data_IF_601817505833
#
_entry.id   IF_601817505833
#
_cell.length_a   1.000
_cell.length_b   1.000
_cell.length_c   1.000
_cell.angle_alpha   90.00
_cell.angle_beta   90.00
_cell.angle_gamma   90.00
#
_symmetry.space_group_name_H-M   'P 1'
#
loop_
_entity.id
_entity.type
_entity.pdbx_description
1 polymer ?
#
# COMPACT_ATOMS: atom_id res chain seq x y z
N UNK A 1 -8.13 17.49 -15.82
CA UNK A 1 -7.61 17.07 -14.86
C UNK A 1 -6.82 15.40 -15.18
N UNK A 2 -5.11 15.28 -14.96
CA UNK A 2 -4.26 14.56 -15.46
C UNK A 2 -4.84 13.08 -14.10
N UNK A 3 -6.02 11.87 -14.70
CA UNK A 3 -6.16 10.59 -13.70
C UNK A 3 -4.70 9.69 -14.06
N UNK A 4 -4.54 9.48 -13.04
CA UNK A 4 -3.31 8.20 -12.98
C UNK A 4 -4.05 6.72 -12.80
N UNK A 5 -3.52 6.15 -13.64
CA UNK A 5 -3.88 4.30 -13.59
C UNK A 5 -2.70 4.22 -12.42
N UNK A 6 -2.39 3.64 -11.83
CA UNK A 6 -1.50 2.70 -10.62
C UNK A 6 -1.70 1.70 -10.32
N UNK A 7 -0.52 0.68 -10.14
CA UNK A 7 0.26 0.07 -9.37
C UNK A 7 0.37 -0.17 -8.03
N UNK A 8 0.00 -1.00 -7.18
CA UNK A 8 0.53 -0.87 -5.78
C UNK A 8 0.99 -2.54 -5.52
N UNK A 9 2.19 -2.54 -5.76
CA UNK A 9 2.95 -4.10 -5.18
C UNK A 9 2.88 -3.78 -3.69
N UNK A 10 2.21 -4.74 -2.90
CA UNK A 10 2.48 -5.23 -1.12
C UNK A 10 3.49 -6.35 -1.59
N UNK A 11 4.26 -6.33 -0.49
CA UNK A 11 4.99 -7.80 0.07
C UNK A 11 4.81 -8.00 1.61
N UNK A 12 4.07 -8.74 2.20
CA UNK A 12 4.18 -9.08 3.72
C UNK A 12 5.56 -9.78 3.61
N UNK A 13 6.09 -9.60 5.00
CA UNK A 13 6.54 -10.01 5.24
C UNK A 13 7.16 -10.58 7.10
N UNK A 14 7.54 -11.75 7.34
CA UNK A 14 7.78 -11.71 8.64
C UNK A 14 9.54 -11.33 8.77
N UNK A 15 9.94 -12.86 8.47
CA UNK A 15 11.49 -13.03 8.24
C UNK A 15 11.84 -13.45 6.27
N UNK A 16 10.53 -14.13 5.89
CA UNK A 16 10.79 -14.01 4.36
C UNK A 16 9.17 -13.47 4.02
N UNK A 17 9.38 -13.34 2.91
CA UNK A 17 7.94 -13.24 1.79
C UNK A 17 6.96 -14.20 2.39
N UNK A 18 6.12 -13.85 2.79
CA UNK A 18 4.88 -14.78 3.32
C UNK A 18 4.05 -14.66 2.11
N UNK A 19 3.64 -13.42 1.27
CA UNK A 19 2.77 -13.10 0.24
C UNK A 19 2.54 -12.22 -0.24
N UNK A 20 2.53 -11.77 -1.31
CA UNK A 20 3.03 -10.86 -2.21
C UNK A 20 1.04 -10.49 -2.74
N UNK A 21 1.03 -9.37 -3.15
CA UNK A 21 -0.28 -9.08 -3.39
C UNK A 21 -0.04 -7.55 -4.61
N UNK A 22 -0.98 -7.50 -5.92
CA UNK A 22 -0.78 -6.34 -7.06
C UNK A 22 -1.81 -5.91 -7.02
N UNK A 23 -2.73 -4.75 -7.09
CA UNK A 23 -3.59 -4.52 -6.64
C UNK A 23 -3.21 -3.05 -8.00
N UNK A 24 -4.52 -2.94 -8.36
CA UNK A 24 -4.49 -1.91 -9.71
C UNK A 24 -5.40 -0.78 -9.05
N UNK A 25 -5.59 0.45 -9.35
CA UNK A 25 -6.61 1.20 -9.16
C UNK A 25 -6.25 2.14 -10.36
N UNK A 26 -7.90 2.53 -11.07
CA UNK A 26 -7.60 3.63 -11.68
C UNK A 26 -8.16 5.27 -11.22
N UNK A 27 -8.46 5.88 -12.11
CA UNK A 27 -8.75 7.49 -12.10
C UNK A 27 -8.09 7.71 -10.25
N UNK A 28 -6.38 7.57 -9.90
CA UNK A 28 -6.42 8.08 -8.82
C UNK A 28 -5.91 9.61 -9.46
N UNK A 29 -5.98 10.90 -8.24
CA UNK A 29 -5.91 12.27 -8.69
C UNK A 29 -4.65 12.68 -8.47
N UNK A 30 -3.45 12.03 -7.70
CA UNK A 30 -2.30 12.75 -7.18
C UNK A 30 -1.67 11.76 -6.56
N UNK A 31 0.03 11.75 -6.76
CA UNK A 31 0.79 10.30 -6.13
C UNK A 31 0.82 10.50 -4.73
N UNK A 32 0.22 11.31 -3.95
CA UNK A 32 0.32 11.07 -2.49
C UNK A 32 -1.17 10.65 -2.53
N UNK A 33 -2.28 10.47 -3.62
CA UNK A 33 -3.10 9.83 -3.04
C UNK A 33 -3.01 8.31 -3.51
N UNK A 34 -1.89 7.86 -4.24
CA UNK A 34 -1.54 6.85 -4.94
C UNK A 34 -0.82 5.72 -3.26
N UNK A 35 -0.02 6.74 -2.62
CA UNK A 35 0.55 6.47 -1.76
C UNK A 35 -0.11 5.90 -0.64
N UNK A 36 -1.46 6.67 -0.34
CA UNK A 36 -2.39 6.93 0.71
C UNK A 36 -3.34 5.69 0.81
N UNK A 37 -3.69 5.01 -0.92
CA UNK A 37 -4.32 4.06 -1.08
C UNK A 37 -3.52 2.86 -1.06
N UNK A 38 -2.06 2.91 -1.40
CA UNK A 38 -1.16 1.72 -1.24
C UNK A 38 -1.23 1.71 0.12
N UNK A 39 -1.06 2.69 1.27
CA UNK A 39 -1.12 2.30 2.25
C UNK A 39 -2.73 1.63 3.02
N UNK A 40 -3.59 2.09 2.41
CA UNK A 40 -4.49 1.66 3.03
C UNK A 40 -4.94 -0.23 2.76
N UNK A 41 -4.10 0.00 1.35
CA UNK A 41 -4.32 -1.88 0.90
C UNK A 41 -3.95 -2.45 1.23
N UNK A 42 -2.63 -2.20 2.22
CA UNK A 42 -1.52 -2.70 3.16
C UNK A 42 -1.97 -3.11 4.65
N UNK A 43 -2.96 -2.20 4.85
CA UNK A 43 -3.65 -2.23 6.26
C UNK A 43 -4.67 -3.47 6.03
N UNK A 44 -5.17 -3.44 4.91
CA UNK A 44 -6.53 -4.18 4.42
C UNK A 44 -6.18 -5.56 4.65
N UNK A 45 -5.05 -5.94 3.57
CA UNK A 45 -4.39 -6.92 3.63
C UNK A 45 -3.47 -7.85 5.38
N UNK A 46 -3.27 -6.53 5.73
CA UNK A 46 -3.22 -7.31 7.55
C UNK A 46 -4.04 -7.69 7.95
N UNK A 47 -5.50 -7.08 8.04
CA UNK A 47 -6.56 -7.09 8.80
C UNK A 47 -7.10 -8.43 8.17
N UNK A 48 -7.18 -8.85 6.79
CA UNK A 48 -7.88 -10.18 6.30
C UNK A 48 -6.65 -11.27 6.18
N UNK A 49 -5.51 -10.97 6.92
CA UNK A 49 -4.36 -12.19 6.99
C UNK A 49 -4.25 -12.17 8.63
N UNK A 50 -5.60 -12.09 9.21
CA UNK A 50 -5.18 -11.94 11.38
C UNK A 50 -4.08 -11.57 11.47
N UNK A 51 -3.64 -10.25 11.12
CA UNK A 51 -1.99 -9.65 11.97
C UNK A 51 -2.68 -8.88 12.69
N UNK A 52 -2.38 -8.93 14.02
CA UNK A 52 -2.58 -7.98 15.14
C UNK A 52 -1.59 -7.00 15.31
N UNK A 53 -0.05 -7.17 14.68
CA UNK A 53 0.32 -5.64 14.76
C UNK A 53 1.47 -5.64 13.10
N UNK A 54 1.49 -4.86 12.71
CA UNK A 54 2.13 -4.57 11.14
C UNK A 54 2.96 -3.21 11.16
N UNK A 55 4.32 -3.64 10.69
CA UNK A 55 5.33 -1.99 10.42
C UNK A 55 4.75 -2.27 8.89
N UNK A 56 4.32 -0.81 8.70
CA UNK A 56 3.94 -0.46 7.24
C UNK A 56 5.24 -0.18 6.81
N UNK A 57 6.11 -0.02 5.87
CA UNK A 57 7.07 0.42 5.01
C UNK A 57 7.02 0.69 3.72
N UNK A 58 7.42 2.04 3.14
CA UNK A 58 7.28 2.43 2.07
C UNK A 58 8.48 3.62 1.71
N UNK A 59 8.75 4.28 0.36
CA UNK A 59 9.01 5.16 0.22
C UNK A 59 8.83 6.20 -0.02
N UNK A 60 7.70 6.67 -0.05
CA UNK A 60 6.89 7.89 0.02
C UNK A 60 7.16 8.74 1.71
N UNK A 61 8.35 9.74 1.68
CA UNK A 61 8.25 10.47 3.07
C UNK A 61 7.11 11.18 3.90
N UNK A 62 6.14 11.62 2.19
CA UNK A 62 5.25 12.54 2.82
C UNK A 62 3.96 11.95 3.26
N UNK A 63 3.73 10.08 2.98
CA UNK A 63 3.12 9.66 4.03
C UNK A 63 3.46 9.40 5.63
N UNK A 64 4.94 9.27 5.49
CA UNK A 64 5.17 8.75 7.03
C UNK A 64 5.27 9.66 7.95
N UNK A 65 5.97 11.39 7.07
CA UNK A 65 6.05 12.15 8.10
C UNK A 65 4.32 13.21 8.02
N UNK A 66 3.67 12.56 7.56
CA UNK A 66 1.75 13.92 7.61
C UNK A 66 1.80 13.95 9.28
#
# INVERSE_FOLDING_TARGET
AQTLKICSGLIVREDRSICTKLVTSECVPSVFATEALACLQTLKLGADLGLRKVVVEGDSLTMIKK
#
